data_IF_451011150282
#
_entry.id   IF_451011150282
#
_cell.length_a   1.000
_cell.length_b   1.000
_cell.length_c   1.000
_cell.angle_alpha   90.00
_cell.angle_beta   90.00
_cell.angle_gamma   90.00
#
_symmetry.space_group_name_H-M   'P 1'
#
loop_
_entity.id
_entity.type
_entity.pdbx_description
1 polymer ?
#
# COMPACT_ATOMS: atom_id res chain seq x y z
N UNK A 1 -14.61 41.98 77.27
CA UNK A 1 -16.27 42.62 77.43
C UNK A 1 -16.21 41.15 78.56
N UNK A 2 -17.47 42.09 79.36
CA UNK A 2 -18.37 41.29 79.98
C UNK A 2 -19.32 40.13 79.49
N UNK A 3 -19.53 39.15 80.04
CA UNK A 3 -20.63 37.85 79.32
C UNK A 3 -21.36 38.20 79.64
N UNK A 4 -22.88 37.57 78.69
CA UNK A 4 -24.19 38.18 78.96
C UNK A 4 -24.65 37.30 80.66
N UNK A 5 -24.16 36.44 80.73
CA UNK A 5 -24.06 35.72 82.24
C UNK A 5 -23.75 36.22 83.60
N UNK A 6 -22.34 36.97 83.21
CA UNK A 6 -21.64 38.27 84.11
C UNK A 6 -22.84 39.53 84.61
N UNK A 7 -23.26 40.11 83.68
CA UNK A 7 -24.47 41.03 83.28
C UNK A 7 -25.42 40.76 84.33
N UNK A 8 -26.05 39.68 84.00
CA UNK A 8 -27.37 38.38 84.96
C UNK A 8 -27.20 38.57 86.11
N UNK A 9 -25.66 38.02 86.37
CA UNK A 9 -25.25 38.35 87.71
C UNK A 9 -24.60 38.81 88.41
N UNK A 10 -24.84 40.74 87.68
CA UNK A 10 -24.28 41.60 88.08
C UNK A 10 -25.50 42.21 89.65
N UNK A 11 -24.66 42.38 90.66
CA UNK A 11 -24.89 42.71 92.00
C UNK A 11 -24.74 44.08 92.23
N UNK A 12 -25.70 45.53 92.68
CA UNK A 12 -25.13 46.51 93.08
C UNK A 12 -25.49 46.76 94.27
N UNK A 13 -24.86 47.92 95.32
CA UNK A 13 -24.47 47.78 96.52
C UNK A 13 -25.58 48.88 96.65
N UNK A 14 -26.67 48.63 97.89
CA UNK A 14 -28.47 49.62 98.23
C UNK A 14 -27.76 50.78 98.07
N UNK A 15 -28.23 52.05 98.05
CA UNK A 15 -27.48 52.94 98.44
C UNK A 15 -28.49 53.75 99.79
N UNK A 16 -28.18 54.58 100.48
CA UNK A 16 -28.76 55.31 101.96
C UNK A 16 -29.37 56.47 101.97
N UNK A 17 -29.46 56.88 100.62
CA UNK A 17 -30.31 57.91 100.34
C UNK A 17 -29.96 58.60 98.78
N UNK A 18 -31.30 58.45 98.03
CA UNK A 18 -31.35 59.06 96.74
C UNK A 18 -30.41 58.15 95.44
N UNK A 19 -30.87 57.00 95.94
CA UNK A 19 -30.59 55.62 94.56
C UNK A 19 -31.45 55.28 93.94
N UNK A 20 -31.06 54.99 92.74
CA UNK A 20 -31.90 54.13 91.32
C UNK A 20 -33.19 53.19 91.79
N UNK A 21 -33.82 53.21 91.67
CA UNK A 21 -35.08 52.15 91.53
C UNK A 21 -34.62 50.92 91.06
N UNK A 22 -34.38 49.65 92.53
CA UNK A 22 -33.61 48.59 91.91
C UNK A 22 -34.76 47.83 90.66
N UNK A 23 -35.96 47.80 90.90
CA UNK A 23 -37.09 47.17 90.14
C UNK A 23 -36.80 47.80 88.50
N UNK A 24 -36.62 49.06 88.68
CA UNK A 24 -36.27 49.60 87.20
C UNK A 24 -34.86 49.84 86.40
N UNK A 25 -34.06 49.39 87.52
CA UNK A 25 -32.75 48.82 86.98
C UNK A 25 -32.54 47.04 86.76
N UNK A 26 -33.37 46.69 87.72
CA UNK A 26 -33.56 45.30 87.29
C UNK A 26 -34.05 44.70 85.75
N UNK A 27 -35.40 45.57 85.50
CA UNK A 27 -35.90 45.67 84.23
C UNK A 27 -35.33 45.80 82.82
N UNK A 28 -34.17 46.62 83.30
CA UNK A 28 -33.20 47.02 82.43
C UNK A 28 -32.24 46.05 82.16
N UNK A 29 -31.45 45.82 83.39
CA UNK A 29 -30.63 44.36 82.77
C UNK A 29 -31.25 43.26 82.39
N UNK A 30 -32.39 42.78 82.59
CA UNK A 30 -33.13 41.91 82.01
C UNK A 30 -33.02 41.97 80.19
N UNK A 31 -33.57 42.93 79.72
CA UNK A 31 -33.57 43.70 78.22
C UNK A 31 -32.39 43.82 78.03
N UNK A 32 -31.25 44.21 78.85
CA UNK A 32 -29.90 44.61 78.15
C UNK A 32 -29.05 43.30 78.30
N UNK A 33 -29.76 41.81 79.05
CA UNK A 33 -28.86 40.75 79.04
C UNK A 33 -29.72 40.04 77.65
N UNK A 34 -30.77 40.29 77.40
CA UNK A 34 -31.37 39.75 76.13
C UNK A 34 -30.98 40.12 75.00
N UNK A 35 -30.49 41.29 74.93
CA UNK A 35 -30.31 41.74 73.56
C UNK A 35 -28.94 41.56 73.58
N UNK A 36 -27.78 41.44 74.55
CA UNK A 36 -26.29 41.49 74.86
C UNK A 36 -26.22 39.44 74.52
N UNK A 37 -27.30 38.85 74.80
CA UNK A 37 -27.21 37.77 74.15
C UNK A 37 -27.62 37.53 73.06
N UNK A 38 -28.68 37.99 72.40
CA UNK A 38 -29.08 38.06 70.69
C UNK A 38 -27.37 38.42 70.01
N UNK A 39 -26.59 39.00 70.31
CA UNK A 39 -25.83 39.88 70.17
C UNK A 39 -24.62 39.30 70.20
N UNK A 40 -24.57 38.05 70.76
CA UNK A 40 -23.37 37.19 71.11
C UNK A 40 -23.71 36.44 70.31
N UNK A 41 -24.86 35.57 70.48
CA UNK A 41 -25.23 34.44 69.17
C UNK A 41 -24.76 34.75 67.78
N UNK A 42 -25.43 35.78 67.10
CA UNK A 42 -25.46 36.46 65.60
C UNK A 42 -24.02 37.12 65.55
N UNK A 43 -23.19 37.27 66.51
CA UNK A 43 -21.34 37.45 66.30
C UNK A 43 -21.17 36.21 66.03
N UNK A 44 -21.41 34.93 66.99
CA UNK A 44 -20.72 33.85 66.25
C UNK A 44 -21.19 33.01 65.17
N UNK A 45 -22.79 33.39 64.77
CA UNK A 45 -23.13 32.75 63.67
C UNK A 45 -22.35 33.66 62.78
N UNK A 46 -22.46 35.15 62.91
CA UNK A 46 -21.52 35.75 61.61
C UNK A 46 -20.28 35.24 61.75
N UNK A 47 -19.24 34.86 62.95
CA UNK A 47 -18.11 34.62 62.15
C UNK A 47 -18.21 33.15 61.81
N UNK A 48 -18.91 32.06 62.04
CA UNK A 48 -19.52 30.94 61.37
C UNK A 48 -19.31 31.32 59.85
N UNK A 49 -20.33 32.12 59.58
CA UNK A 49 -20.29 32.60 58.50
C UNK A 49 -19.04 32.32 57.36
N UNK A 50 -18.20 33.63 57.82
CA UNK A 50 -17.02 34.09 58.06
C UNK A 50 -16.15 33.12 57.29
N UNK A 51 -15.85 32.55 58.29
CA UNK A 51 -15.26 31.38 58.54
C UNK A 51 -15.64 30.22 56.80
N UNK A 52 -16.66 29.73 56.68
CA UNK A 52 -17.24 29.12 55.79
C UNK A 52 -16.93 29.72 54.66
N UNK A 53 -17.22 31.14 54.21
CA UNK A 53 -17.19 31.76 53.00
C UNK A 53 -15.39 32.04 52.53
N UNK A 54 -14.50 32.70 53.85
CA UNK A 54 -13.01 32.23 53.92
C UNK A 54 -13.28 31.04 53.05
N UNK A 55 -13.21 30.04 53.84
CA UNK A 55 -12.63 28.24 53.38
C UNK A 55 -13.15 27.81 52.07
N UNK A 56 -14.23 28.60 51.29
CA UNK A 56 -14.77 28.05 50.28
C UNK A 56 -14.06 28.95 48.89
N UNK A 57 -13.79 30.60 49.34
CA UNK A 57 -12.88 31.10 48.72
C UNK A 57 -11.28 30.18 48.44
N UNK A 58 -10.74 29.98 49.58
CA UNK A 58 -10.04 28.98 49.58
C UNK A 58 -9.67 27.72 48.58
N UNK A 59 -11.01 27.08 48.68
CA UNK A 59 -11.31 26.07 47.41
C UNK A 59 -11.02 26.06 46.35
N UNK A 60 -11.99 27.54 45.98
CA UNK A 60 -11.91 27.90 44.67
C UNK A 60 -10.64 28.38 43.83
N UNK A 61 -10.03 28.68 44.90
CA UNK A 61 -8.71 29.35 44.27
C UNK A 61 -7.81 28.02 43.89
N UNK A 62 -7.66 26.77 44.98
CA UNK A 62 -7.17 25.54 44.79
C UNK A 62 -7.68 24.90 43.20
N UNK A 63 -8.84 25.19 42.88
CA UNK A 63 -9.80 24.57 41.96
C UNK A 63 -9.18 25.46 40.51
N UNK A 64 -9.20 26.64 40.82
CA UNK A 64 -8.93 27.50 39.70
C UNK A 64 -7.62 27.01 39.08
N UNK A 65 -6.76 26.82 40.23
CA UNK A 65 -5.21 26.49 39.86
C UNK A 65 -5.07 25.24 39.37
N UNK A 66 -5.79 24.75 40.03
CA UNK A 66 -5.90 23.02 39.07
C UNK A 66 -6.56 23.17 37.66
N UNK A 67 -7.35 23.66 37.39
CA UNK A 67 -7.81 24.08 36.32
C UNK A 67 -6.94 24.55 35.58
N UNK A 68 -6.15 25.74 35.63
CA UNK A 68 -4.75 26.35 34.73
C UNK A 68 -3.77 25.06 34.68
N UNK A 69 -3.28 24.70 35.78
CA UNK A 69 -2.65 23.74 35.34
C UNK A 69 -3.10 22.79 34.34
N UNK A 70 -4.21 21.75 34.36
CA UNK A 70 -4.87 20.99 33.26
C UNK A 70 -4.49 21.85 32.14
N UNK A 71 -5.18 23.22 32.06
CA UNK A 71 -5.16 23.86 30.99
C UNK A 71 -4.01 24.22 30.00
N UNK A 72 -3.47 24.25 30.63
CA UNK A 72 -1.60 24.31 29.85
C UNK A 72 -0.65 23.09 29.55
N UNK A 73 -1.33 22.32 30.46
CA UNK A 73 -1.03 20.68 30.45
C UNK A 73 -1.67 20.40 29.38
N UNK A 74 -2.89 20.46 29.20
CA UNK A 74 -3.64 19.99 27.55
C UNK A 74 -3.09 21.03 26.41
N UNK A 75 -2.96 22.44 26.22
CA UNK A 75 -2.27 23.06 25.47
C UNK A 75 -0.97 22.41 25.08
N UNK A 76 0.07 22.33 25.85
CA UNK A 76 1.48 21.56 25.83
C UNK A 76 1.37 20.37 24.54
N UNK A 77 0.22 19.39 25.60
CA UNK A 77 0.44 18.10 24.60
C UNK A 77 -0.49 18.36 23.37
N UNK A 78 -1.31 19.01 23.38
CA UNK A 78 -1.94 19.77 21.92
C UNK A 78 -0.90 20.26 20.86
N UNK A 79 0.10 21.37 21.50
CA UNK A 79 1.31 21.35 20.37
C UNK A 79 2.12 20.60 20.35
N UNK A 80 2.46 19.73 21.28
CA UNK A 80 3.30 18.40 21.19
C UNK A 80 2.87 17.52 19.95
N UNK A 81 1.68 17.21 20.40
CA UNK A 81 0.83 16.31 19.16
C UNK A 81 0.55 16.95 17.89
N UNK A 82 0.82 18.31 17.70
CA UNK A 82 1.01 18.97 16.50
C UNK A 82 2.18 19.48 15.62
N UNK A 83 3.31 19.33 16.95
CA UNK A 83 4.45 19.00 16.03
C UNK A 83 5.20 17.84 15.78
N UNK A 84 4.99 17.00 16.63
CA UNK A 84 5.23 15.14 16.57
C UNK A 84 4.13 14.90 14.79
N UNK A 85 3.35 15.50 14.76
CA UNK A 85 2.51 15.00 13.52
C UNK A 85 2.77 15.59 12.07
N UNK A 86 3.18 17.24 12.09
CA UNK A 86 4.62 17.43 11.24
C UNK A 86 5.34 17.06 11.19
N UNK A 87 6.45 16.32 12.36
CA UNK A 87 7.77 15.90 12.21
C UNK A 87 7.12 14.64 11.40
N UNK A 88 6.57 13.72 11.44
CA UNK A 88 5.94 12.49 11.24
C UNK A 88 5.45 12.88 8.76
N UNK A 89 4.59 13.80 9.03
CA UNK A 89 4.30 14.10 7.51
C UNK A 89 5.48 14.53 7.10
N UNK A 90 6.50 15.62 7.40
CA UNK A 90 7.57 15.87 7.07
C UNK A 90 8.72 14.57 6.62
N UNK A 91 8.77 13.72 7.65
CA UNK A 91 9.73 12.44 7.01
C UNK A 91 8.92 11.63 6.38
N UNK A 92 7.50 11.85 6.13
CA UNK A 92 7.35 10.57 5.18
C UNK A 92 6.95 10.97 3.93
N UNK A 93 7.14 12.52 3.79
CA UNK A 93 7.08 13.44 2.66
C UNK A 93 8.49 13.00 1.46
N UNK A 94 10.00 13.19 2.65
CA UNK A 94 10.76 12.78 2.64
C UNK A 94 11.49 11.33 1.94
N UNK A 95 10.59 10.75 2.75
CA UNK A 95 11.02 9.24 2.32
C UNK A 95 10.42 8.77 1.44
N UNK A 96 9.12 9.01 0.53
CA UNK A 96 8.49 9.13 -0.30
C UNK A 96 8.75 9.82 -1.82
N UNK A 97 9.73 11.11 -1.15
CA UNK A 97 10.46 11.91 -2.36
C UNK A 97 11.43 11.01 -2.05
N UNK A 98 12.87 10.56 -1.51
CA UNK A 98 13.54 10.06 -1.85
C UNK A 98 12.92 8.89 -1.81
N UNK A 99 12.48 8.10 -1.81
CA UNK A 99 12.05 6.42 -3.48
C UNK A 99 11.55 6.62 -4.04
N UNK A 100 10.89 8.19 -4.94
CA UNK A 100 10.19 7.99 -5.77
C UNK A 100 11.54 8.65 -6.45
N UNK A 101 12.39 9.20 -6.44
CA UNK A 101 13.83 9.72 -6.62
C UNK A 101 14.78 8.15 -6.96
N UNK A 102 14.74 7.58 -6.39
CA UNK A 102 15.50 5.80 -6.60
C UNK A 102 14.74 5.66 -7.73
N UNK A 103 13.44 5.08 -7.30
CA UNK A 103 12.67 4.91 -8.52
C UNK A 103 13.12 5.29 -9.70
N UNK A 104 12.81 6.62 -10.30
CA UNK A 104 13.27 7.35 -11.39
C UNK A 104 15.03 6.81 -12.15
N UNK A 105 15.83 7.14 -10.44
CA UNK A 105 17.22 6.65 -11.20
C UNK A 105 17.71 5.16 -11.75
N UNK A 106 16.69 4.06 -11.04
CA UNK A 106 16.69 2.92 -11.48
C UNK A 106 15.92 2.59 -12.80
N UNK A 107 14.86 3.34 -13.27
CA UNK A 107 14.55 3.36 -14.52
C UNK A 107 15.22 3.84 -15.63
N UNK A 108 15.91 5.11 -15.47
CA UNK A 108 17.02 6.03 -16.06
C UNK A 108 17.72 4.77 -16.49
N UNK A 109 18.47 3.99 -15.58
CA UNK A 109 19.30 3.03 -15.62
C UNK A 109 19.19 1.93 -16.70
N UNK A 110 17.40 1.45 -16.48
CA UNK A 110 17.15 0.36 -17.06
C UNK A 110 17.09 0.97 -18.30
N UNK A 111 16.64 1.85 -18.62
CA UNK A 111 16.58 2.50 -20.06
C UNK A 111 17.99 2.74 -20.84
N UNK A 112 18.79 3.07 -20.55
CA UNK A 112 20.08 3.33 -21.03
C UNK A 112 20.57 2.02 -21.34
N UNK A 113 20.45 1.11 -20.72
CA UNK A 113 20.84 -0.70 -20.72
C UNK A 113 19.68 -0.84 -21.90
N UNK A 114 18.34 -0.56 -21.67
CA UNK A 114 17.62 -1.22 -22.87
C UNK A 114 18.19 -0.12 -24.29
N UNK A 115 18.34 0.65 -24.05
CA UNK A 115 19.03 2.00 -25.17
C UNK A 115 20.03 1.19 -26.03
N UNK A 116 21.04 1.05 -25.18
CA UNK A 116 22.23 0.21 -25.60
C UNK A 116 22.17 -0.97 -26.85
N UNK A 117 21.73 -2.12 -25.65
CA UNK A 117 21.05 -3.19 -26.11
C UNK A 117 20.48 -3.23 -27.21
N UNK A 118 19.51 -2.22 -27.69
CA UNK A 118 18.33 -1.90 -28.96
C UNK A 118 19.95 -1.08 -30.22
N UNK A 119 20.69 -0.51 -29.45
CA UNK A 119 21.69 -0.13 -30.25
C UNK A 119 22.93 -1.07 -30.95
N UNK A 120 23.28 -1.91 -30.04
CA UNK A 120 24.28 -2.82 -30.71
C UNK A 120 22.81 -3.65 -31.38
N UNK A 121 21.57 -4.23 -31.17
CA UNK A 121 21.32 -5.43 -31.87
C UNK A 121 20.83 -4.54 -33.34
N UNK A 122 21.07 -3.13 -33.54
CA UNK A 122 20.89 -2.83 -34.75
C UNK A 122 22.00 -2.70 -35.37
N UNK A 123 23.20 -2.59 -34.72
CA UNK A 123 24.40 -2.60 -35.48
C UNK A 123 24.89 -3.80 -35.71
N UNK A 124 24.28 -5.09 -35.39
CA UNK A 124 24.60 -6.59 -35.95
C UNK A 124 23.75 -6.85 -36.93
N UNK A 125 22.54 -6.20 -37.21
CA UNK A 125 21.42 -6.20 -38.02
C UNK A 125 22.11 -5.47 -39.53
N UNK A 126 22.89 -4.61 -39.10
CA UNK A 126 23.48 -3.15 -40.08
C UNK A 126 24.49 -4.51 -41.08
N UNK A 127 25.44 -4.80 -39.57
CA UNK A 127 26.35 -5.60 -40.47
C UNK A 127 25.73 -7.28 -41.17
N UNK A 128 25.01 -7.11 -40.71
CA UNK A 128 24.35 -8.76 -41.40
C UNK A 128 23.92 -8.24 -42.91
N UNK A 129 23.17 -7.28 -42.82
CA UNK A 129 22.86 -6.68 -44.16
C UNK A 129 23.85 -6.60 -45.06
N UNK A 130 24.75 -5.88 -44.66
CA UNK A 130 26.05 -5.79 -45.06
C UNK A 130 26.65 -6.83 -45.97
N UNK A 131 27.08 -7.99 -44.70
CA UNK A 131 27.60 -9.47 -45.39
C UNK A 131 26.72 -10.15 -46.55
N UNK A 132 25.30 -9.30 -45.69
CA UNK A 132 24.14 -10.03 -47.64
C UNK A 132 24.26 -9.54 -48.76
N UNK A 133 24.36 -8.39 -48.96
CA UNK A 133 24.71 -7.44 -49.86
C UNK A 133 25.87 -7.62 -50.74
N UNK A 134 27.48 -8.23 -50.14
CA UNK A 134 28.52 -8.50 -50.28
C UNK A 134 28.52 -9.71 -50.76
N UNK A 135 27.48 -10.77 -50.63
CA UNK A 135 27.26 -11.93 -51.23
C UNK A 135 26.56 -12.02 -52.33
N UNK A 136 25.45 -11.45 -52.37
CA UNK A 136 24.70 -11.14 -53.68
C UNK A 136 25.47 -10.65 -54.66
N UNK A 137 26.17 -9.43 -54.28
CA UNK A 137 27.02 -8.58 -55.80
C UNK A 137 28.24 -9.55 -56.18
N UNK A 138 29.12 -10.33 -54.97
CA UNK A 138 29.60 -11.83 -55.53
C UNK A 138 28.74 -12.42 -56.43
N UNK A 139 27.80 -13.02 -55.55
CA UNK A 139 27.19 -14.07 -56.94
C UNK A 139 26.70 -13.06 -58.10
N UNK A 140 26.33 -12.29 -58.41
CA UNK A 140 26.02 -11.68 -59.38
C UNK A 140 27.10 -11.39 -60.35
N UNK A 141 28.29 -11.14 -59.67
CA UNK A 141 29.51 -10.83 -60.55
C UNK A 141 29.70 -12.39 -61.53
N UNK A 142 29.61 -13.40 -60.36
CA UNK A 142 30.37 -14.73 -61.04
C UNK A 142 29.26 -14.60 -61.97
N UNK A 143 28.07 -14.52 -61.68
CA UNK A 143 26.93 -15.37 -63.24
C UNK A 143 27.44 -13.96 -63.76
N UNK A 144 27.91 -12.90 -63.80
CA UNK A 144 28.25 -12.29 -65.49
C UNK A 144 29.30 -12.86 -65.78
N UNK A 145 30.10 -12.93 -64.98
CA UNK A 145 31.40 -13.80 -65.64
C UNK A 145 31.20 -15.08 -66.40
N UNK A 146 30.33 -16.24 -65.34
CA UNK A 146 29.94 -17.34 -66.51
C UNK A 146 28.88 -16.59 -67.47
N UNK A 147 28.07 -16.14 -67.87
CA UNK A 147 27.21 -15.56 -69.32
C UNK A 147 28.49 -15.14 -70.11
N UNK A 148 29.50 -14.32 -69.75
CA UNK A 148 30.46 -14.28 -70.61
C UNK A 148 31.52 -15.24 -71.21
N UNK A 149 31.73 -15.97 -70.43
CA UNK A 149 32.35 -17.41 -70.88
C UNK A 149 31.39 -18.29 -71.94
N UNK A 150 30.59 -18.11 -71.29
CA UNK A 150 29.13 -19.10 -71.80
C UNK A 150 29.32 -18.32 -73.38
N UNK A 151 29.35 -17.12 -73.29
CA UNK A 151 29.08 -16.14 -75.11
C UNK A 151 30.25 -16.52 -75.60
N UNK A 152 31.05 -16.34 -74.92
CA UNK A 152 32.80 -16.44 -75.71
C UNK A 152 33.02 -18.19 -76.48
N UNK A 153 32.88 -19.17 -75.36
CA UNK A 153 32.80 -20.62 -75.85
C UNK A 153 32.12 -20.76 -77.51
N UNK A 154 30.34 -19.95 -77.88
CA UNK A 154 29.39 -20.31 -78.23
C UNK A 154 30.07 -19.70 -80.10
N UNK A 155 30.77 -18.65 -79.33
CA UNK A 155 31.46 -17.44 -80.49
C UNK A 155 32.45 -18.61 -81.00
N UNK A 156 33.33 -18.94 -80.39
CA UNK A 156 34.54 -20.06 -80.84
C UNK A 156 33.79 -21.01 -81.51
N UNK A 157 32.89 -22.03 -80.84
CA UNK A 157 32.13 -22.64 -81.62
C UNK A 157 32.17 -22.29 -83.10
N UNK A 158 31.18 -21.42 -83.09
CA UNK A 158 30.40 -20.79 -83.96
C UNK A 158 31.43 -20.44 -85.23
N UNK A 159 32.58 -19.83 -84.83
CA UNK A 159 33.63 -19.62 -85.79
C UNK A 159 34.60 -20.75 -86.26
N UNK A 160 34.73 -21.87 -85.70
CA UNK A 160 34.47 -23.42 -86.09
C UNK A 160 33.88 -23.54 -87.31
N UNK A 161 32.97 -23.73 -86.96
CA UNK A 161 31.28 -23.69 -87.62
C UNK A 161 31.10 -23.15 -89.22
N UNK A 162 32.11 -21.76 -89.02
CA UNK A 162 32.07 -21.15 -90.49
C UNK A 162 33.59 -21.63 -90.64
N UNK A 163 34.05 -21.90 -90.35
CA UNK A 163 35.76 -22.57 -91.34
C UNK A 163 35.23 -24.64 -91.47
N UNK A 164 34.09 -25.20 -91.36
CA UNK A 164 33.99 -25.87 -91.83
C UNK A 164 33.97 -26.07 -92.88
N UNK A 165 33.50 -25.11 -94.23
CA UNK A 165 33.83 -24.80 -95.57
C UNK A 165 35.06 -25.02 -95.91
N UNK A 166 36.17 -24.69 -95.20
CA UNK A 166 37.53 -24.81 -95.82
C UNK A 166 37.75 -26.15 -95.44
N UNK A 167 37.69 -27.29 -94.93
CA UNK A 167 38.21 -28.58 -95.03
C UNK A 167 38.26 -29.31 -95.80
N UNK A 168 39.38 -29.99 -96.24
CA UNK A 168 39.68 -30.77 -97.34
C UNK A 168 39.20 -32.16 -97.07
N UNK A 169 38.26 -32.89 -98.18
CA UNK A 169 37.57 -34.19 -97.42
C UNK A 169 38.45 -35.21 -97.42
N UNK A 170 38.43 -35.74 -95.85
CA UNK A 170 38.34 -36.82 -95.51
C UNK A 170 38.64 -37.96 -96.04
N UNK A 171 40.04 -39.22 -96.42
CA UNK A 171 39.44 -40.19 -96.99
C UNK A 171 38.74 -41.26 -95.93
N UNK A 172 37.77 -42.45 -96.18
CA UNK A 172 37.59 -43.58 -95.98
C UNK A 172 38.20 -44.45 -96.78
N UNK A 173 39.02 -45.60 -96.63
CA UNK A 173 38.25 -46.81 -95.54
C UNK A 173 38.82 -47.62 -94.70
N UNK A 174 39.10 -48.06 -94.04
CA UNK A 174 39.24 -49.75 -94.28
C UNK A 174 38.81 -50.43 -92.80
N UNK A 175 38.14 -51.55 -93.20
CA UNK A 175 37.93 -52.36 -92.34
C UNK A 175 38.31 -53.72 -92.09
N UNK A 176 37.61 -54.09 -90.29
CA UNK A 176 38.10 -55.25 -89.87
C UNK A 176 39.51 -55.84 -89.73
N UNK A 177 39.54 -56.59 -88.41
CA UNK A 177 38.41 -57.83 -87.37
C UNK A 177 38.35 -57.56 -85.89
N UNK A 178 37.17 -57.78 -85.54
CA UNK A 178 36.81 -58.43 -84.38
C UNK A 178 38.06 -59.54 -83.49
N UNK A 179 37.82 -59.27 -82.17
CA UNK A 179 38.14 -60.68 -81.63
C UNK A 179 37.29 -60.71 -80.69
N UNK A 180 36.96 -61.81 -80.67
CA UNK A 180 36.19 -62.81 -79.39
C UNK A 180 35.70 -62.17 -77.69
N UNK A 181 34.98 -62.27 -77.24
CA UNK A 181 33.84 -62.88 -76.34
C UNK A 181 35.36 -63.05 -75.23
N UNK A 182 35.15 -62.77 -73.44
CA UNK A 182 35.63 -62.79 -72.84
C UNK A 182 35.69 -61.93 -71.85
N UNK A 183 35.27 -61.69 -70.62
CA UNK A 183 34.60 -63.03 -69.60
C UNK A 183 33.92 -61.54 -68.75
N UNK A 184 32.91 -62.84 -68.36
CA UNK A 184 31.95 -62.27 -67.00
C UNK A 184 32.61 -61.67 -65.80
N UNK A 185 32.16 -60.40 -65.16
CA UNK A 185 32.52 -60.34 -63.83
C UNK A 185 31.30 -60.02 -63.16
N UNK A 186 31.06 -61.36 -62.25
CA UNK A 186 30.03 -61.59 -61.49
C UNK A 186 29.58 -60.78 -60.87
N UNK A 187 27.97 -60.25 -60.66
CA UNK A 187 27.08 -59.75 -60.44
C UNK A 187 26.99 -61.10 -58.69
N UNK A 188 27.62 -60.47 -57.81
CA UNK A 188 27.16 -61.33 -56.78
C UNK A 188 27.09 -60.25 -55.44
N UNK A 189 26.02 -61.21 -54.02
CA UNK A 189 24.85 -60.70 -53.66
C UNK A 189 24.64 -59.71 -53.14
N UNK A 190 22.98 -59.59 -52.65
CA UNK A 190 22.51 -59.12 -51.65
C UNK A 190 22.57 -60.30 -50.32
N UNK A 191 23.55 -60.17 -49.60
CA UNK A 191 23.39 -60.17 -48.36
C UNK A 191 22.39 -59.96 -47.61
N UNK A 192 21.05 -59.69 -47.37
CA UNK A 192 20.59 -59.32 -45.79
C UNK A 192 21.20 -59.70 -44.98
N UNK A 193 21.38 -59.08 -44.20
CA UNK A 193 21.45 -59.19 -42.59
C UNK A 193 20.97 -58.00 -41.62
N UNK A 194 19.98 -58.75 -40.23
CA UNK A 194 19.22 -57.23 -39.48
C UNK A 194 20.31 -56.63 -38.50
N UNK A 195 19.95 -55.40 -38.43
CA UNK A 195 20.29 -54.59 -37.86
C UNK A 195 19.37 -54.06 -36.83
N UNK A 196 18.64 -54.00 -35.62
CA UNK A 196 17.91 -53.02 -35.14
C UNK A 196 18.19 -51.73 -34.57
N UNK A 197 17.36 -51.04 -35.00
CA UNK A 197 16.95 -49.79 -34.16
C UNK A 197 15.95 -49.37 -34.49
N UNK A 198 15.35 -49.72 -33.39
CA UNK A 198 13.62 -48.55 -32.88
C UNK A 198 14.34 -47.52 -32.05
N UNK A 199 13.73 -46.80 -32.72
CA UNK A 199 13.50 -45.36 -31.33
C UNK A 199 13.43 -44.02 -32.15
N UNK A 200 12.92 -43.57 -33.12
CA UNK A 200 12.62 -41.82 -33.44
C UNK A 200 10.97 -41.60 -33.24
N UNK A 201 10.16 -42.20 -32.83
CA UNK A 201 9.22 -42.00 -32.18
C UNK A 201 8.91 -41.19 -30.94
N UNK A 202 9.87 -41.59 -30.05
CA UNK A 202 9.55 -41.12 -28.34
C UNK A 202 10.35 -39.88 -28.08
N UNK A 203 11.01 -39.04 -29.00
CA UNK A 203 11.50 -38.00 -28.33
C UNK A 203 10.71 -36.80 -28.66
N UNK A 204 9.55 -36.57 -29.79
CA UNK A 204 8.75 -35.54 -29.85
C UNK A 204 7.38 -35.43 -28.56
N UNK A 205 7.02 -36.86 -28.32
CA UNK A 205 6.11 -36.61 -27.55
C UNK A 205 6.48 -36.84 -25.49
N UNK A 206 8.06 -36.99 -25.40
CA UNK A 206 8.26 -36.68 -24.20
C UNK A 206 8.40 -35.12 -23.56
N UNK A 207 9.29 -34.57 -24.84
CA UNK A 207 9.15 -32.88 -24.76
C UNK A 207 7.63 -32.37 -24.30
N UNK A 208 6.75 -32.81 -24.59
CA UNK A 208 5.78 -32.30 -24.22
C UNK A 208 4.71 -32.70 -23.26
N UNK A 209 5.18 -34.34 -22.81
CA UNK A 209 4.72 -34.21 -21.54
C UNK A 209 5.51 -33.99 -20.10
N UNK A 210 6.88 -33.26 -20.44
CA UNK A 210 8.05 -32.79 -19.53
C UNK A 210 7.34 -31.49 -19.42
N UNK A 211 7.19 -30.86 -20.06
CA UNK A 211 6.60 -29.18 -20.15
C UNK A 211 5.12 -29.60 -19.58
N UNK A 212 4.19 -30.47 -20.24
CA UNK A 212 2.97 -30.29 -19.62
C UNK A 212 3.24 -30.40 -18.41
N UNK A 213 3.82 -31.11 -17.53
CA UNK A 213 4.03 -31.45 -16.34
C UNK A 213 4.52 -30.62 -15.16
N UNK A 214 5.92 -29.34 -16.23
CA UNK A 214 6.61 -28.07 -15.32
C UNK A 214 5.31 -27.04 -15.32
N UNK A 215 4.09 -26.83 -16.53
CA UNK A 215 3.52 -26.27 -16.16
C UNK A 215 2.15 -26.45 -15.25
N UNK A 216 2.27 -28.29 -15.39
CA UNK A 216 1.41 -28.02 -14.02
C UNK A 216 1.80 -28.69 -12.79
N UNK A 217 2.86 -28.09 -12.53
CA UNK A 217 3.65 -28.25 -10.95
C UNK A 217 3.65 -26.95 -10.46
N UNK A 218 3.75 -25.70 -11.60
CA UNK A 218 3.70 -24.27 -11.42
C UNK A 218 2.35 -23.67 -10.96
N UNK A 219 1.01 -24.54 -11.61
CA UNK A 219 -0.27 -23.93 -11.46
C UNK A 219 -0.32 -24.55 -10.41
N UNK A 220 -0.20 -25.63 -9.51
CA UNK A 220 -0.27 -26.24 -8.26
C UNK A 220 0.55 -25.58 -7.35
N UNK A 221 1.78 -24.77 -7.63
CA UNK A 221 2.42 -24.24 -6.33
C UNK A 221 2.10 -22.75 -6.37
N UNK A 222 1.25 -22.55 -7.36
CA UNK A 222 0.57 -20.52 -7.58
C UNK A 222 -0.51 -21.25 -6.84
N UNK A 223 -1.61 -22.25 -6.59
CA UNK A 223 -2.86 -22.02 -6.07
C UNK A 223 -2.33 -22.85 -4.25
N UNK A 224 -1.28 -23.62 -4.13
CA UNK A 224 -1.09 -23.37 -3.06
C UNK A 224 -0.42 -22.21 -2.26
N UNK A 225 -0.03 -21.62 -2.88
CA UNK A 225 0.88 -19.84 -2.53
C UNK A 225 -0.74 -18.89 -2.15
N UNK A 226 -1.37 -18.97 -2.92
CA UNK A 226 -2.96 -18.93 -2.90
C UNK A 226 -3.88 -18.70 -1.74
N UNK A 227 -3.71 -20.52 -2.01
CA UNK A 227 -4.60 -20.80 -0.29
C UNK A 227 -3.64 -20.31 0.75
N UNK A 228 -2.58 -20.51 1.03
CA UNK A 228 -1.88 -20.10 2.23
C UNK A 228 -1.50 -18.57 2.38
N UNK A 229 -1.72 -17.60 0.94
CA UNK A 229 -1.99 -16.49 1.34
C UNK A 229 -3.55 -16.30 1.93
N UNK A 230 -4.36 -17.05 1.75
CA UNK A 230 -5.70 -16.92 1.93
C UNK A 230 -6.03 -17.46 3.79
N UNK A 231 -5.90 -18.52 3.67
CA UNK A 231 -5.42 -19.27 5.23
C UNK A 231 -4.54 -18.01 5.93
N UNK A 232 -3.63 -17.38 5.59
CA UNK A 232 -2.82 -16.36 6.69
C UNK A 232 -3.61 -15.45 6.98
N UNK A 233 -4.48 -14.86 5.57
CA UNK A 233 -5.54 -13.66 5.82
C UNK A 233 -6.56 -13.90 6.44
N UNK A 234 -6.99 -15.10 7.12
CA UNK A 234 -8.26 -15.81 8.01
C UNK A 234 -7.91 -15.83 9.38
N UNK A 235 -6.57 -16.34 9.61
CA UNK A 235 -5.64 -16.21 10.77
C UNK A 235 -5.48 -14.67 11.72
N UNK A 236 -5.37 -14.08 10.49
CA UNK A 236 -4.90 -12.73 10.90
C UNK A 236 -6.39 -12.35 11.19
N UNK A 237 -7.12 -12.26 10.33
CA UNK A 237 -8.96 -11.27 10.97
C UNK A 237 -9.54 -12.53 11.79
N UNK A 238 -8.88 -13.83 12.24
CA UNK A 238 -9.68 -14.28 13.91
C UNK A 238 -8.79 -13.29 15.02
N UNK A 239 -7.51 -13.19 14.71
CA UNK A 239 -6.65 -12.66 16.13
C UNK A 239 -6.86 -11.49 16.66
N UNK A 240 -7.21 -10.25 15.24
CA UNK A 240 -7.77 -8.54 15.89
C UNK A 240 -8.96 -9.21 15.98
N UNK A 241 -9.86 -9.76 15.97
CA UNK A 241 -11.42 -10.01 16.30
C UNK A 241 -11.24 -10.87 18.11
N UNK A 242 -10.23 -11.37 17.97
CA UNK A 242 -9.84 -11.76 19.28
C UNK A 242 -9.43 -11.06 20.68
N UNK A 243 -8.90 -10.11 19.90
CA UNK A 243 -8.26 -8.55 20.72
C UNK A 243 -9.10 -7.92 21.22
N UNK A 244 -9.79 -7.60 19.82
CA UNK A 244 -11.05 -6.57 20.59
C UNK A 244 -12.31 -6.89 21.47
N UNK A 245 -12.34 -8.62 21.54
CA UNK A 245 -12.74 -9.27 22.32
C UNK A 245 -12.59 -9.39 23.78
N UNK A 246 -11.50 -9.17 23.82
CA UNK A 246 -10.45 -9.54 24.70
C UNK A 246 -10.53 -8.08 25.98
N UNK A 247 -10.71 -6.36 24.61
CA UNK A 247 -10.35 -5.58 25.52
C UNK A 247 -11.09 -4.85 26.41
N UNK A 248 -12.28 -5.74 26.10
CA UNK A 248 -14.07 -5.20 26.48
C UNK A 248 -14.47 -5.51 27.54
N UNK A 249 -13.58 -7.19 28.07
CA UNK A 249 -14.00 -7.62 29.56
C UNK A 249 -13.39 -7.52 30.91
N UNK A 250 -13.45 -6.17 31.16
CA UNK A 250 -12.73 -5.69 32.48
C UNK A 250 -13.40 -4.44 32.90
N UNK A 251 -14.36 -3.94 33.28
CA UNK A 251 -14.87 -4.43 35.15
C UNK A 251 -16.28 -4.52 35.29
N UNK A 252 -16.78 -4.87 36.37
CA UNK A 252 -18.16 -5.44 37.23
C UNK A 252 -18.99 -4.01 37.82
N UNK A 253 -20.01 -3.86 37.04
CA UNK A 253 -21.42 -3.38 38.05
C UNK A 253 -21.73 -2.64 38.68
N UNK A 254 -22.70 -2.08 39.71
CA UNK A 254 -23.71 -1.29 38.58
C UNK A 254 -24.24 -0.52 39.50
N UNK A 255 -25.60 0.66 39.24
CA UNK A 255 -26.78 1.14 39.71
C UNK A 255 -26.46 2.52 38.89
N UNK A 256 -28.38 2.63 38.74
CA UNK A 256 -28.90 3.40 38.73
C UNK A 256 -29.17 4.58 38.05
N UNK A 257 -29.81 5.05 37.30
CA UNK A 257 -30.13 6.44 36.37
C UNK A 257 -30.99 5.92 35.24
N UNK A 258 -32.38 6.50 35.13
CA UNK A 258 -33.50 6.61 34.11
C UNK A 258 -32.94 7.68 33.24
N UNK A 259 -32.77 8.30 32.43
CA UNK A 259 -33.15 9.29 31.15
C UNK A 259 -33.06 8.66 30.09
N UNK A 260 -33.82 9.02 29.19
CA UNK A 260 -34.53 8.13 28.19
C UNK A 260 -33.63 9.35 27.39
N UNK A 261 -32.47 8.74 26.57
CA UNK A 261 -31.92 9.59 25.19
C UNK A 261 -33.17 9.50 24.04
N UNK A 262 -32.99 10.88 23.31
CA UNK A 262 -33.76 11.20 22.21
C UNK A 262 -33.11 10.12 21.23
N UNK A 263 -32.42 9.54 20.37
CA UNK A 263 -31.57 8.82 20.08
C UNK A 263 -31.34 7.64 19.51
N UNK A 264 -32.24 6.93 20.05
CA UNK A 264 -32.16 5.32 19.80
C UNK A 264 -32.98 5.06 18.71
N UNK A 265 -31.91 5.22 17.39
CA UNK A 265 -32.70 5.03 16.01
C UNK A 265 -32.55 3.47 15.91
N UNK A 266 -32.66 2.60 16.17
CA UNK A 266 -32.43 0.87 15.55
C UNK A 266 -31.72 1.33 14.20
N UNK A 267 -30.83 0.24 14.90
CA UNK A 267 -29.62 -0.26 13.72
C UNK A 267 -30.05 -1.45 12.77
N UNK A 268 -31.04 -1.91 12.35
CA UNK A 268 -31.81 -2.67 11.46
C UNK A 268 -32.69 -2.00 10.55
N UNK A 269 -33.18 -0.27 10.76
CA UNK A 269 -33.51 0.47 9.64
C UNK A 269 -32.67 0.57 8.63
N UNK A 270 -32.49 -0.11 7.68
CA UNK A 270 -31.90 -0.29 6.60
C UNK A 270 -32.62 1.00 5.23
N UNK A 271 -31.84 2.44 5.76
CA UNK A 271 -32.50 2.98 4.51
C UNK A 271 -32.07 2.80 3.52
N UNK A 272 -33.09 2.22 2.53
CA UNK A 272 -32.93 2.19 1.38
C UNK A 272 -32.58 3.19 0.23
N UNK A 273 -31.53 3.82 0.14
CA UNK A 273 -32.02 4.80 -0.71
C UNK A 273 -32.43 4.45 -2.18
N UNK A 274 -33.65 5.07 -2.44
CA UNK A 274 -33.86 4.80 -3.34
C UNK A 274 -33.23 5.94 -4.41
N UNK A 275 -32.13 5.31 -5.16
CA UNK A 275 -31.63 6.47 -6.64
C UNK A 275 -31.97 6.73 -7.51
N UNK A 276 -33.56 6.80 -7.95
CA UNK A 276 -34.05 7.20 -8.63
C UNK A 276 -34.72 8.47 -9.08
N UNK A 277 -34.69 9.29 -7.44
CA UNK A 277 -35.28 10.46 -7.32
C UNK A 277 -33.67 11.48 -7.45
N UNK A 278 -32.48 11.12 -7.49
CA UNK A 278 -31.29 12.06 -7.47
C UNK A 278 -31.10 12.62 -9.14
N UNK A 279 -31.72 13.47 -8.64
CA UNK A 279 -31.76 14.80 -10.31
C UNK A 279 -30.59 16.20 -9.78
N UNK A 280 -29.44 15.40 -10.78
CA UNK A 280 -28.25 15.79 -11.34
C UNK A 280 -28.46 17.10 -12.33
N UNK A 281 -27.72 18.59 -12.40
CA UNK A 281 -27.45 18.88 -13.43
C UNK A 281 -28.17 20.21 -13.86
N UNK A 282 -27.87 21.19 -14.78
CA UNK A 282 -28.14 22.48 -15.18
C UNK A 282 -29.43 22.42 -15.55
N UNK A 283 -29.88 20.95 -16.28
CA UNK A 283 -31.25 21.22 -17.20
C UNK A 283 -32.42 20.87 -16.22
N UNK A 284 -33.09 21.63 -15.26
CA UNK A 284 -34.29 21.26 -14.11
C UNK A 284 -35.17 21.93 -15.00
N UNK A 285 -36.18 22.00 -15.90
CA UNK A 285 -37.73 22.53 -15.86
C UNK A 285 -37.96 21.81 -15.40
N UNK A 286 -39.26 22.52 -14.55
CA UNK A 286 -40.40 21.78 -13.26
C UNK A 286 -41.58 22.57 -14.19
N UNK A 287 -41.62 21.77 -15.16
CA UNK A 287 -43.38 21.89 -15.62
C UNK A 287 -43.95 20.77 -14.68
N UNK A 288 -44.97 20.76 -13.95
CA UNK A 288 -46.33 20.83 -13.52
C UNK A 288 -46.21 21.19 -12.14
#
# INVERSE_FOLDING_TARGET
>A
MMTPQEVANCTFAKAVMGGYNMASVDDFLDKLTEDYAALYKENAALKSKLKVVADKLEEYREVEDAMRSTLLTAQKMASSMVSEAEAKRDALIADAAGAAKRRLEEIQQELADQEQRLADKRREVDEAIAAEERRLAAGQQGLRDFIQSVQSVCQGQLDLLQRLPELPPEPQPEAEPQPEEAEEVPVQPADEQPAEEAGEEEEADMIDAATALEIQETIDAFAQETRSRDRRNREKGRKDRSREARGVRRETEPEAGQEADPFDDDPDATRVLNLDDLQFGRNYTKEQ
#
